data_IF_567697992079
#
_entry.id   IF_567697992079
#
_cell.length_a   1.000
_cell.length_b   1.000
_cell.length_c   1.000
_cell.angle_alpha   90.00
_cell.angle_beta   90.00
_cell.angle_gamma   90.00
#
_symmetry.space_group_name_H-M   'P 1'
#
loop_
_entity.id
_entity.type
_entity.pdbx_description
1 polymer ?
#
# COMPACT_ATOMS: atom_id res chain seq x y z
N UNK A 1 21.09 -24.38 7.34
CA UNK A 1 20.04 -24.97 7.65
C UNK A 1 18.79 -24.18 7.62
N UNK A 2 17.89 -24.62 6.53
CA UNK A 2 16.67 -23.82 6.49
C UNK A 2 15.63 -24.22 7.37
N UNK A 3 15.89 -22.67 8.46
CA UNK A 3 15.07 -23.19 9.54
C UNK A 3 13.33 -22.70 8.67
N UNK A 4 12.38 -23.43 8.82
CA UNK A 4 10.94 -23.13 7.83
C UNK A 4 10.22 -22.05 8.88
N UNK A 5 10.09 -21.24 8.38
CA UNK A 5 9.39 -20.06 8.69
C UNK A 5 8.41 -20.64 9.76
N UNK A 6 8.05 -20.13 11.40
CA UNK A 6 7.06 -20.68 12.03
C UNK A 6 6.04 -20.62 12.16
N UNK A 7 5.71 -19.43 11.12
CA UNK A 7 4.55 -18.66 10.79
C UNK A 7 3.90 -19.38 10.10
N UNK A 8 2.55 -19.66 10.12
CA UNK A 8 1.60 -20.31 9.20
C UNK A 8 0.49 -19.43 8.65
N UNK A 9 1.04 -19.20 7.31
CA UNK A 9 -0.32 -18.43 6.40
C UNK A 9 -2.13 -18.81 6.53
N UNK A 10 -2.86 -17.90 7.01
CA UNK A 10 -3.92 -18.39 7.18
C UNK A 10 -4.86 -18.29 5.89
N UNK A 11 -4.62 -17.19 5.15
CA UNK A 11 -5.56 -16.66 3.63
C UNK A 11 -4.67 -16.54 2.62
N UNK A 12 -2.98 -17.64 2.75
CA UNK A 12 -2.78 -17.79 0.98
C UNK A 12 -2.71 -19.77 0.99
N UNK A 13 -3.31 -19.94 -0.32
CA UNK A 13 -3.55 -21.45 -0.72
C UNK A 13 -2.02 -21.90 -1.24
N UNK A 14 -0.98 -20.38 -1.14
CA UNK A 14 0.47 -20.96 -2.45
C UNK A 14 1.23 -20.46 -1.10
N UNK A 15 1.50 -21.05 0.20
CA UNK A 15 2.31 -19.91 0.91
C UNK A 15 4.14 -19.46 0.99
N UNK A 16 4.15 -20.75 -0.16
CA UNK A 16 6.18 -20.91 -0.48
C UNK A 16 6.23 -20.18 -1.58
N UNK A 17 5.11 -19.72 -2.43
CA UNK A 17 5.08 -18.50 -3.48
C UNK A 17 5.20 -17.30 -2.98
N UNK A 18 6.05 -16.53 -3.85
CA UNK A 18 6.04 -15.29 -3.92
C UNK A 18 5.49 -14.46 -5.12
N UNK A 19 4.69 -14.10 -5.85
CA UNK A 19 4.47 -13.28 -6.73
C UNK A 19 5.32 -11.69 -6.59
N UNK A 20 6.12 -11.46 -7.75
CA UNK A 20 6.68 -10.27 -7.44
C UNK A 20 6.62 -9.36 -8.61
N UNK A 21 6.06 -7.60 -7.86
CA UNK A 21 5.87 -7.11 -9.21
C UNK A 21 6.83 -5.76 -8.98
N UNK A 22 7.49 -5.28 -10.20
CA UNK A 22 8.32 -4.05 -9.63
C UNK A 22 7.99 -3.21 -10.34
N UNK A 23 8.12 -2.07 -9.98
CA UNK A 23 7.39 -1.06 -10.66
C UNK A 23 8.02 0.32 -10.87
N UNK A 24 8.62 0.49 -12.08
CA UNK A 24 9.23 1.49 -11.90
C UNK A 24 8.37 2.86 -11.96
N UNK A 25 7.73 3.40 -11.70
CA UNK A 25 7.08 4.57 -11.81
C UNK A 25 6.81 5.92 -11.02
N UNK A 26 7.24 7.31 -11.46
CA UNK A 26 7.04 8.09 -10.54
C UNK A 26 6.42 9.22 -11.10
N UNK A 27 4.97 8.82 -11.69
CA UNK A 27 3.96 9.74 -12.33
C UNK A 27 3.22 10.49 -11.45
N UNK A 28 3.12 10.36 -10.05
CA UNK A 28 1.74 10.52 -9.15
C UNK A 28 3.17 11.69 -8.28
N UNK A 29 4.46 12.09 -8.29
CA UNK A 29 5.03 12.87 -7.89
C UNK A 29 5.79 13.73 -9.00
N UNK A 30 6.63 15.22 -8.30
CA UNK A 30 7.47 15.17 -9.48
C UNK A 30 9.12 15.19 -9.42
N UNK A 31 9.29 14.60 -8.24
CA UNK A 31 10.59 13.59 -8.13
C UNK A 31 11.05 12.64 -8.99
N UNK A 32 11.96 12.68 -9.91
CA UNK A 32 12.58 11.70 -10.82
C UNK A 32 13.37 10.93 -9.17
N UNK A 33 13.69 9.40 -10.13
CA UNK A 33 14.65 8.60 -9.41
C UNK A 33 13.95 7.48 -8.62
N UNK A 34 12.42 7.90 -7.68
CA UNK A 34 11.66 6.14 -7.35
C UNK A 34 11.54 5.31 -8.18
N UNK A 35 11.46 5.64 -9.64
CA UNK A 35 11.26 4.33 -10.35
C UNK A 35 12.88 3.19 -10.63
N UNK A 36 13.63 3.92 -10.00
CA UNK A 36 14.84 2.99 -10.10
C UNK A 36 15.05 2.32 -8.90
N UNK A 37 14.17 2.75 -7.92
CA UNK A 37 14.35 1.73 -6.29
C UNK A 37 13.95 0.40 -6.59
N UNK A 38 12.88 -0.13 -7.36
CA UNK A 38 12.79 -1.77 -7.37
C UNK A 38 14.25 -2.26 -7.84
N UNK A 39 14.61 -1.84 -9.17
CA UNK A 39 16.02 -2.14 -9.73
C UNK A 39 17.13 -2.41 -7.87
N UNK A 40 17.14 -1.29 -7.60
CA UNK A 40 18.57 -1.20 -6.66
C UNK A 40 18.20 -2.09 -5.37
N UNK A 41 16.93 -2.38 -5.40
CA UNK A 41 16.43 -3.79 -3.93
C UNK A 41 16.70 -5.19 -4.65
N UNK A 42 16.37 -5.13 -6.24
CA UNK A 42 17.01 -6.10 -6.39
C UNK A 42 18.56 -6.87 -6.91
N UNK A 43 19.36 -5.28 -7.07
CA UNK A 43 20.47 -5.33 -7.74
C UNK A 43 21.18 -6.03 -6.14
N UNK A 44 20.69 -5.50 -4.83
CA UNK A 44 21.13 -5.94 -3.40
C UNK A 44 21.07 -6.73 -3.29
N UNK A 45 20.36 -7.69 -4.07
CA UNK A 45 20.09 -9.39 -3.80
C UNK A 45 19.01 -9.66 -2.90
N UNK A 46 17.93 -8.39 -2.99
CA UNK A 46 16.42 -9.20 -2.27
C UNK A 46 15.92 -10.12 -2.70
N UNK A 47 15.79 -10.41 -3.78
CA UNK A 47 15.03 -11.56 -4.45
C UNK A 47 15.93 -13.00 -4.28
N UNK A 48 17.19 -12.93 -3.99
CA UNK A 48 18.21 -14.08 -3.77
C UNK A 48 18.57 -14.39 -3.05
N UNK A 49 17.90 -13.39 -1.61
CA UNK A 49 18.11 -13.37 -0.45
C UNK A 49 16.74 -14.36 0.08
N UNK A 50 15.33 -13.98 -0.74
CA UNK A 50 13.91 -14.59 -0.22
C UNK A 50 14.40 -16.04 -0.81
N UNK A 51 14.62 -16.27 -1.77
CA UNK A 51 15.14 -17.51 -2.19
C UNK A 51 15.98 -18.46 -1.68
N UNK A 52 16.86 -18.59 -1.05
CA UNK A 52 18.26 -18.41 -0.60
C UNK A 52 18.06 -19.00 0.87
N UNK A 53 17.64 -17.81 1.67
CA UNK A 53 17.74 -17.61 2.98
C UNK A 53 16.44 -17.97 3.91
N UNK A 54 15.35 -17.74 2.67
CA UNK A 54 13.95 -18.47 3.57
C UNK A 54 13.21 -19.28 2.47
N UNK A 55 13.61 -19.53 1.54
CA UNK A 55 12.95 -20.73 0.66
C UNK A 55 11.94 -20.62 -0.06
N UNK A 56 11.77 -19.15 -0.14
CA UNK A 56 10.39 -19.23 -0.92
C UNK A 56 10.67 -19.04 -2.45
N UNK A 57 9.51 -19.80 -3.56
CA UNK A 57 9.72 -19.87 -5.32
C UNK A 57 9.68 -18.22 -5.53
N UNK A 58 9.93 -17.72 -6.04
CA UNK A 58 10.04 -16.31 -6.30
C UNK A 58 9.40 -16.44 -7.89
N UNK A 59 8.15 -15.74 -8.21
CA UNK A 59 8.10 -15.56 -9.27
C UNK A 59 7.77 -14.31 -9.88
N UNK A 60 8.79 -13.71 -10.44
CA UNK A 60 9.32 -12.77 -11.17
C UNK A 60 9.52 -12.88 -12.65
N UNK A 61 8.69 -11.72 -13.48
CA UNK A 61 9.31 -11.60 -15.09
C UNK A 61 10.41 -11.04 -15.36
N UNK A 62 11.28 -10.43 -14.59
CA UNK A 62 12.39 -10.17 -14.65
C UNK A 62 12.54 -8.71 -15.09
N UNK A 63 11.45 -8.40 -15.39
CA UNK A 63 11.54 -6.74 -16.01
C UNK A 63 11.09 -5.81 -14.25
N UNK A 64 11.76 -4.68 -14.58
CA UNK A 64 11.00 -3.38 -14.19
C UNK A 64 9.79 -2.90 -15.14
N UNK A 65 8.92 -2.64 -14.38
CA UNK A 65 7.93 -2.41 -15.19
C UNK A 65 7.74 -0.45 -14.66
N UNK A 66 7.90 -0.01 -16.32
CA UNK A 66 7.78 1.51 -16.17
C UNK A 66 6.44 1.93 -16.73
N UNK A 67 5.74 1.24 -17.42
CA UNK A 67 4.82 1.81 -18.07
C UNK A 67 4.28 2.44 -19.35
N UNK A 68 5.69 2.71 -19.78
CA UNK A 68 5.55 3.92 -20.37
C UNK A 68 4.38 3.53 -21.92
N UNK A 69 4.24 2.67 -22.64
CA UNK A 69 2.72 2.49 -23.27
C UNK A 69 1.77 2.40 -22.61
N UNK A 70 1.47 2.67 -21.19
CA UNK A 70 0.12 2.74 -20.56
C UNK A 70 0.33 4.71 -20.68
N UNK A 71 1.09 4.99 -20.00
CA UNK A 71 0.93 6.73 -19.73
C UNK A 71 0.65 7.33 -21.53
N UNK A 72 0.12 8.37 -20.97
CA UNK A 72 -0.40 9.58 -22.18
C UNK A 72 0.82 10.46 -22.26
N UNK A 73 0.67 10.82 -23.77
CA UNK A 73 1.91 12.16 -23.73
C UNK A 73 1.30 13.31 -22.49
N UNK A 74 2.30 14.26 -22.10
CA UNK A 74 1.72 15.39 -21.49
C UNK A 74 0.85 16.25 -21.89
N UNK A 75 0.74 16.55 -23.00
CA UNK A 75 -0.68 17.40 -23.87
C UNK A 75 -1.94 16.78 -24.11
N UNK A 76 -1.79 14.99 -23.88
CA UNK A 76 -2.74 14.47 -23.33
C UNK A 76 -3.37 14.05 -22.08
N UNK A 77 -2.58 15.02 -20.93
CA UNK A 77 -2.64 14.73 -19.52
C UNK A 77 -3.03 15.64 -19.02
N UNK A 78 -4.08 16.55 -19.25
CA UNK A 78 -3.97 18.21 -18.30
C UNK A 78 -4.61 17.74 -17.46
N UNK A 79 -4.16 19.07 -16.35
CA UNK A 79 -4.57 18.71 -14.81
C UNK A 79 -6.11 19.01 -14.96
N UNK A 80 -5.91 18.24 -14.00
CA UNK A 80 -7.45 17.72 -13.59
C UNK A 80 -8.15 18.15 -11.92
N UNK A 81 -9.00 19.23 -11.70
CA UNK A 81 -9.70 18.93 -10.33
C UNK A 81 -8.33 18.98 -9.46
N UNK A 82 -7.00 19.95 -10.48
CA UNK A 82 -5.61 20.25 -9.23
C UNK A 82 -4.66 18.78 -9.41
N UNK A 83 -5.05 17.59 -9.86
CA UNK A 83 -4.13 17.29 -9.99
C UNK A 83 -3.10 16.82 -11.39
N UNK A 84 -1.99 16.60 -10.70
CA UNK A 84 -1.04 16.40 -11.99
C UNK A 84 -1.13 15.09 -12.74
N UNK A 85 -0.78 14.66 -13.86
CA UNK A 85 -0.74 13.61 -14.45
C UNK A 85 -1.89 12.29 -14.21
N UNK A 86 -3.26 12.89 -13.39
CA UNK A 86 -4.21 12.28 -13.30
C UNK A 86 -4.34 10.88 -14.28
N UNK A 87 -4.20 11.26 -15.65
CA UNK A 87 -4.80 10.23 -16.96
C UNK A 87 -3.51 9.01 -16.99
N UNK A 88 -1.92 9.48 -16.83
CA UNK A 88 -0.71 8.56 -16.40
C UNK A 88 -1.10 7.74 -15.45
N UNK A 89 -1.13 8.36 -14.33
CA UNK A 89 -1.33 7.59 -12.92
C UNK A 89 -2.50 6.69 -13.06
N UNK A 90 -3.71 7.00 -13.17
CA UNK A 90 -4.96 6.11 -13.61
C UNK A 90 -4.71 4.66 -14.34
N UNK A 91 -4.16 5.20 -15.12
CA UNK A 91 -3.68 3.80 -16.74
C UNK A 91 -3.04 2.96 -15.94
N UNK A 92 -1.71 3.29 -15.25
CA UNK A 92 -0.72 2.91 -14.98
C UNK A 92 -1.00 1.94 -13.45
N UNK A 93 -2.08 2.13 -12.86
CA UNK A 93 -2.57 1.72 -11.53
C UNK A 93 -3.51 0.95 -12.07
N UNK A 94 -4.73 1.16 -12.94
CA UNK A 94 -5.40 0.03 -13.25
C UNK A 94 -4.70 -1.26 -14.01
N UNK A 95 -3.41 -1.04 -14.54
CA UNK A 95 -3.33 -2.26 -15.47
C UNK A 95 -2.37 -2.75 -14.11
N UNK A 96 -1.50 -1.86 -12.75
CA UNK A 96 -0.59 -2.66 -11.92
C UNK A 96 -1.72 -3.51 -11.01
N UNK A 97 -3.17 -3.18 -11.32
CA UNK A 97 -4.18 -3.75 -10.23
C UNK A 97 -4.23 -5.35 -10.74
N UNK A 98 -4.24 -5.25 -12.25
CA UNK A 98 -4.73 -6.65 -13.35
C UNK A 98 -3.18 -7.30 -12.73
N UNK A 99 -2.30 -7.19 -12.84
CA UNK A 99 -0.90 -7.47 -12.44
C UNK A 99 -0.37 -8.30 -11.18
N UNK A 100 -1.34 -7.21 -10.08
CA UNK A 100 -0.89 -8.01 -8.59
C UNK A 100 -2.27 -8.42 -8.40
N UNK A 101 -3.97 -8.52 -8.58
CA UNK A 101 -4.63 -9.51 -8.73
C UNK A 101 -4.13 -11.03 -9.30
N UNK A 102 -3.52 -10.91 -10.39
CA UNK A 102 -3.06 -12.49 -11.49
C UNK A 102 -2.38 -13.10 -10.20
N UNK A 103 -1.58 -12.40 -9.06
CA UNK A 103 -0.55 -13.23 -8.27
C UNK A 103 -1.64 -13.52 -6.86
N UNK A 104 -2.78 -12.53 -6.95
CA UNK A 104 -3.19 -12.67 -5.29
C UNK A 104 -4.59 -13.78 -5.81
N UNK A 105 -5.08 -13.81 -6.65
CA UNK A 105 -5.97 -14.49 -6.92
C UNK A 105 -5.59 -16.17 -7.14
N UNK A 106 -4.19 -16.25 -6.98
CA UNK A 106 -3.73 -17.98 -7.20
C UNK A 106 -3.29 -18.18 -6.03
N UNK A 107 -3.54 -17.53 -4.95
CA UNK A 107 -3.16 -17.93 -3.53
C UNK A 107 -2.01 -17.41 -2.82
N UNK A 108 -1.35 -16.49 -3.77
CA UNK A 108 0.16 -16.25 -3.75
C UNK A 108 0.39 -15.01 -2.99
N UNK A 109 1.35 -15.05 -1.78
CA UNK A 109 1.94 -13.38 -1.51
C UNK A 109 2.30 -12.55 -3.13
N UNK A 110 1.42 -11.31 -2.55
CA UNK A 110 2.32 -10.61 -3.54
C UNK A 110 2.58 -9.53 -3.07
N UNK A 111 3.91 -9.26 -3.23
CA UNK A 111 5.12 -8.65 -3.30
C UNK A 111 5.22 -7.37 -4.22
N UNK A 112 5.49 -5.96 -3.96
CA UNK A 112 5.07 -4.94 -5.01
C UNK A 112 6.69 -4.27 -4.21
N UNK A 113 7.53 -4.40 -5.27
CA UNK A 113 8.41 -3.24 -4.95
C UNK A 113 8.19 -2.25 -5.99
N UNK A 114 7.62 -0.70 -5.35
CA UNK A 114 7.72 0.39 -5.74
C UNK A 114 8.47 1.71 -6.32
N UNK A 115 7.88 2.15 -7.08
CA UNK A 115 8.44 4.02 -7.20
C UNK A 115 7.43 4.59 -6.36
N UNK A 116 6.99 5.28 -6.67
CA UNK A 116 6.12 6.03 -6.25
C UNK A 116 4.64 5.79 -4.80
N UNK A 117 4.34 6.50 -4.14
CA UNK A 117 3.21 5.43 -3.16
C UNK A 117 1.86 5.78 -3.83
N UNK A 118 1.46 6.35 -5.37
CA UNK A 118 0.81 6.58 -5.94
C UNK A 118 -0.08 4.67 -6.41
N UNK A 119 0.93 4.40 -6.82
CA UNK A 119 0.80 2.83 -7.05
C UNK A 119 -0.08 2.08 -5.89
N UNK A 120 0.03 2.37 -4.75
CA UNK A 120 -1.09 1.76 -3.69
C UNK A 120 -2.20 1.62 -4.19
N UNK A 121 -2.56 2.91 -5.08
CA UNK A 121 -4.17 3.01 -5.57
C UNK A 121 -4.19 0.96 -6.33
N UNK A 122 -3.41 0.57 -7.33
CA UNK A 122 -3.73 -0.52 -7.91
C UNK A 122 -3.22 -1.43 -6.89
N UNK A 123 -2.11 -1.47 -6.54
CA UNK A 123 -1.59 -2.39 -5.55
C UNK A 123 -2.84 -3.26 -4.40
N UNK A 124 -3.40 -2.12 -3.86
CA UNK A 124 -4.47 -2.22 -2.86
C UNK A 124 -5.78 -2.82 -3.85
N UNK A 125 -6.00 -2.41 -4.86
CA UNK A 125 -7.08 -2.82 -5.51
C UNK A 125 -6.96 -3.90 -5.97
N UNK A 126 -5.84 -4.51 -6.55
CA UNK A 126 -5.97 -5.89 -6.80
C UNK A 126 -5.81 -7.27 -6.32
N UNK A 127 -5.37 -6.82 -4.75
CA UNK A 127 -5.60 -7.30 -3.68
C UNK A 127 -6.86 -7.68 -3.22
N UNK A 128 -7.35 -6.12 -3.03
CA UNK A 128 -8.82 -6.25 -2.37
C UNK A 128 -10.01 -7.59 -3.26
N UNK A 129 -9.55 -7.14 -4.80
CA UNK A 129 -10.77 -7.61 -5.55
C UNK A 129 -9.96 -9.49 -5.31
N UNK A 130 -9.01 -10.08 -5.61
CA UNK A 130 -8.25 -11.15 -5.35
C UNK A 130 -9.09 -11.83 -3.75
N UNK A 131 -8.98 -10.84 -3.45
CA UNK A 131 -9.44 -11.40 -1.72
C UNK A 131 -10.81 -11.83 -1.38
N UNK A 132 -11.51 -11.09 -1.76
CA UNK A 132 -13.01 -10.74 -1.83
C UNK A 132 -13.69 -11.88 -2.64
N UNK A 133 -12.65 -12.34 -3.90
CA UNK A 133 -13.21 -13.41 -4.96
C UNK A 133 -13.16 -14.45 -4.33
N UNK A 134 -11.40 -14.92 -4.09
CA UNK A 134 -11.21 -16.47 -2.94
C UNK A 134 -11.78 -16.16 -2.04
N UNK A 135 -12.08 -15.40 -0.44
CA UNK A 135 -12.69 -15.69 0.37
C UNK A 135 -13.94 -15.46 0.99
N UNK A 136 -14.25 -14.31 0.18
CA UNK A 136 -15.32 -13.34 0.75
C UNK A 136 -15.70 -12.49 1.67
N UNK A 137 -13.87 -11.93 1.78
CA UNK A 137 -13.43 -10.94 3.20
C UNK A 137 -13.12 -9.79 2.55
N UNK A 138 -13.23 -8.75 3.10
CA UNK A 138 -12.48 -7.43 3.18
C UNK A 138 -11.19 -7.58 3.61
N UNK A 139 -9.88 -7.17 2.93
CA UNK A 139 -8.83 -7.03 3.56
C UNK A 139 -8.81 -5.91 4.32
N UNK A 140 -7.91 -5.59 5.33
CA UNK A 140 -6.95 -4.37 5.97
C UNK A 140 -5.58 -3.85 5.50
N UNK A 141 -5.64 -2.63 5.42
CA UNK A 141 -4.09 -2.13 5.34
C UNK A 141 -4.00 -1.28 6.61
N UNK A 142 -2.43 -1.50 6.81
CA UNK A 142 -1.46 -1.05 7.49
C UNK A 142 -1.00 -0.34 6.81
N UNK A 143 -0.76 0.93 7.19
CA UNK A 143 -0.36 2.63 6.06
C UNK A 143 1.13 2.74 6.97
N UNK A 144 2.35 2.21 6.75
CA UNK A 144 3.41 2.73 7.52
C UNK A 144 4.46 3.67 6.94
N UNK A 145 4.03 4.84 7.44
CA UNK A 145 4.68 6.72 6.34
C UNK A 145 4.84 7.48 7.17
N UNK A 146 5.28 7.97 6.85
CA UNK A 146 5.50 9.64 7.55
C UNK A 146 3.94 10.55 7.53
N UNK A 147 3.33 10.48 6.18
CA UNK A 147 2.40 11.09 5.44
C UNK A 147 1.16 10.41 5.21
N UNK A 148 0.44 10.63 5.02
CA UNK A 148 -1.63 9.89 5.61
C UNK A 148 -1.56 9.79 3.96
N UNK A 149 -1.25 10.54 3.09
CA UNK A 149 -1.45 10.20 1.31
C UNK A 149 -3.30 10.14 1.40
N UNK A 150 -3.65 10.94 2.00
CA UNK A 150 -5.26 11.28 2.23
C UNK A 150 -6.03 12.37 1.78
N UNK A 151 -4.94 13.38 1.23
CA UNK A 151 -5.32 13.99 0.44
C UNK A 151 -6.81 14.10 -0.82
N UNK A 152 -7.51 14.89 -0.56
CA UNK A 152 -8.38 14.46 -2.00
C UNK A 152 -7.69 15.80 -2.68
N UNK A 153 -8.37 15.77 -4.35
CA UNK A 153 -8.09 16.75 -5.44
C UNK A 153 -8.36 18.20 -4.90
N UNK A 154 -9.37 18.03 -3.90
CA UNK A 154 -10.04 19.62 -3.87
C UNK A 154 -8.93 20.49 -2.39
N UNK A 155 -8.11 19.04 -1.46
CA UNK A 155 -7.76 19.00 -0.32
C UNK A 155 -6.04 19.38 -0.57
N UNK A 156 -5.73 19.07 -1.26
CA UNK A 156 -4.01 19.19 -1.66
C UNK A 156 -3.59 20.18 -2.48
N UNK A 157 -2.09 20.93 -1.67
CA UNK A 157 -1.78 21.84 -1.90
C UNK A 157 -0.69 21.85 -3.01
N UNK A 158 -0.60 20.73 -3.19
CA UNK A 158 0.70 20.17 -4.49
C UNK A 158 0.36 19.63 -5.37
N UNK A 159 -1.04 19.05 -5.56
CA UNK A 159 -1.80 18.53 -7.03
C UNK A 159 -1.07 17.22 -7.34
N UNK A 160 0.05 16.68 -6.44
CA UNK A 160 0.83 15.50 -6.70
C UNK A 160 -0.36 14.22 -6.52
N UNK A 161 -0.69 12.68 -7.23
CA UNK A 161 -1.21 11.64 -6.83
C UNK A 161 -0.43 10.76 -6.05
N UNK A 162 0.58 11.13 -5.55
CA UNK A 162 0.82 10.13 -4.65
C UNK A 162 0.95 10.68 -3.28
N UNK A 163 0.35 11.67 -2.65
CA UNK A 163 -0.66 11.93 -1.67
C UNK A 163 -2.11 12.05 -1.66
N UNK A 164 -2.52 11.21 -2.31
CA UNK A 164 -4.03 11.12 -2.83
C UNK A 164 -4.42 9.55 -2.56
N UNK A 165 -3.42 8.19 -2.71
CA UNK A 165 -3.88 6.99 -3.11
C UNK A 165 -4.88 7.00 -1.92
N UNK A 166 -5.01 7.02 -0.93
CA UNK A 166 -5.96 6.59 0.24
C UNK A 166 -7.19 7.13 0.03
N UNK A 167 -7.17 8.48 -0.23
CA UNK A 167 -8.78 9.17 -0.67
C UNK A 167 -9.67 8.19 -1.77
N UNK A 168 -8.90 7.40 -2.29
CA UNK A 168 -9.21 7.18 -3.61
C UNK A 168 -10.02 5.84 -2.92
N UNK A 169 -8.99 5.30 -2.84
CA UNK A 169 -8.87 3.78 -2.44
C UNK A 169 -10.45 3.45 -1.04
N UNK A 170 -10.40 4.59 -0.71
CA UNK A 170 -11.91 4.57 0.53
C UNK A 170 -12.66 5.52 0.10
N UNK A 171 -12.55 5.54 -1.34
CA UNK A 171 -13.81 6.38 -1.87
C UNK A 171 -14.07 8.41 -1.39
N UNK A 172 -13.37 8.45 -0.88
CA UNK A 172 -13.44 9.84 0.03
C UNK A 172 -13.29 10.65 -1.34
N UNK A 173 -12.23 10.71 -1.77
CA UNK A 173 -12.49 11.17 -3.33
C UNK A 173 -12.58 10.39 -4.53
N UNK A 174 -13.56 11.02 -5.42
CA UNK A 174 -13.89 9.76 -6.33
C UNK A 174 -14.04 10.37 -7.85
N UNK A 175 -14.20 9.79 -8.81
CA UNK A 175 -13.98 10.35 -10.22
C UNK A 175 -15.03 9.51 -10.78
N UNK A 176 -16.02 9.75 -12.10
CA UNK A 176 -16.73 8.89 -13.09
C UNK A 176 -16.06 8.82 -14.57
N UNK A 177 -15.17 9.83 -14.12
CA UNK A 177 -14.47 9.45 -16.16
C UNK A 177 -13.52 7.97 -15.57
N UNK A 178 -13.80 7.16 -16.65
CA UNK A 178 -12.68 5.74 -16.85
C UNK A 178 -11.18 6.06 -16.83
N UNK A 179 -11.19 7.34 -17.76
CA UNK A 179 -9.78 7.87 -18.08
C UNK A 179 -9.19 8.06 -16.52
N UNK A 180 -9.43 8.36 -15.41
CA UNK A 180 -9.12 9.40 -14.49
C UNK A 180 -9.89 8.70 -13.20
N UNK A 181 -9.78 7.50 -12.73
CA UNK A 181 -9.85 6.66 -11.41
C UNK A 181 -11.33 5.99 -11.91
N UNK A 182 -12.43 6.19 -12.19
CA UNK A 182 -13.71 5.89 -12.69
C UNK A 182 -13.85 4.65 -12.90
N UNK A 183 -12.60 3.80 -13.08
CA UNK A 183 -12.41 2.32 -13.04
C UNK A 183 -12.38 1.64 -11.37
N UNK A 184 -12.41 2.17 -10.36
CA UNK A 184 -11.65 1.82 -9.26
C UNK A 184 -13.83 1.58 -8.62
N UNK A 185 -14.68 2.59 -9.50
CA UNK A 185 -16.25 2.14 -9.16
C UNK A 185 -16.81 0.75 -9.22
N UNK A 186 -16.08 0.24 -10.37
CA UNK A 186 -16.61 -0.32 -11.43
C UNK A 186 -17.07 -2.00 -10.15
N UNK A 187 -16.26 -2.14 -9.67
CA UNK A 187 -16.44 -3.30 -8.31
C UNK A 187 -16.94 -2.75 -7.40
N UNK A 188 -17.15 -1.35 -6.87
CA UNK A 188 -17.95 -1.58 -5.41
C UNK A 188 -19.69 -1.61 -5.30
N UNK A 189 -20.07 -2.58 -4.36
CA UNK A 189 -21.25 -2.85 -4.34
C UNK A 189 -21.60 -1.49 -4.23
N UNK A 190 -22.95 -0.96 -5.27
CA UNK A 190 -23.35 0.36 -5.21
C UNK A 190 -24.13 0.59 -3.62
N UNK A 191 -24.40 1.39 -2.76
CA UNK A 191 -25.09 1.27 -1.38
C UNK A 191 -27.24 1.22 -2.22
N UNK A 192 -27.76 -0.03 -2.43
CA UNK A 192 -29.00 0.34 -3.15
C UNK A 192 -29.03 -0.56 -4.33
N UNK A 193 -27.89 -1.32 -5.12
CA UNK A 193 -28.42 -1.91 -5.83
C UNK A 193 -29.13 -3.13 -5.71
N UNK A 194 -30.74 -3.22 -5.97
CA UNK A 194 -31.36 -4.35 -5.46
C UNK A 194 -30.72 -5.85 -5.70
N UNK A 195 -30.74 -6.39 -4.95
CA UNK A 195 -30.32 -8.01 -5.26
C UNK A 195 -31.79 -7.99 -4.72
N UNK A 196 -31.89 -8.70 -5.82
CA UNK A 196 -33.61 -10.09 -5.82
C UNK A 196 -32.87 -10.84 -5.11
N UNK A 197 -33.02 -11.43 -3.80
CA UNK A 197 -33.11 -13.09 -3.49
C UNK A 197 -33.81 -13.50 -4.02
N UNK A 198 -33.46 -14.88 -3.52
CA UNK A 198 -33.88 -16.27 -4.88
C UNK A 198 -35.62 -16.32 -5.09
N UNK A 199 -36.28 -15.58 -4.00
CA UNK A 199 -37.53 -15.74 -3.71
C UNK A 199 -38.45 -14.50 -4.47
N UNK A 200 -38.09 -13.22 -4.64
CA UNK A 200 -38.07 -12.61 -5.43
C UNK A 200 -38.91 -10.86 -4.63
N UNK A 201 -38.94 -11.04 -3.02
CA UNK A 201 -39.00 -10.29 -2.57
C UNK A 201 -38.58 -8.49 -2.19
N UNK A 202 -39.35 -7.47 -2.55
CA UNK A 202 -38.64 -6.67 -2.30
C UNK A 202 -38.30 -5.78 -0.71
N UNK A 203 -37.01 -5.74 -0.22
CA UNK A 203 -36.59 -5.47 0.94
C UNK A 203 -36.41 -3.77 0.46
N UNK A 204 -37.32 -3.09 2.04
CA UNK A 204 -37.60 -1.77 1.94
C UNK A 204 -36.35 -1.33 3.12
N UNK A 205 -35.23 -0.11 2.44
CA UNK A 205 -34.64 0.37 3.86
C UNK A 205 -35.47 2.11 3.96
N UNK A 206 -35.40 2.38 4.66
CA UNK A 206 -35.80 3.73 5.57
C UNK A 206 -34.84 3.96 6.17
N UNK A 207 -34.03 5.31 6.34
CA UNK A 207 -33.39 6.17 6.95
C UNK A 207 -32.10 6.84 6.11
N UNK A 208 -32.66 8.15 6.06
CA UNK A 208 -31.39 9.28 5.70
C UNK A 208 -30.60 9.27 6.73
N UNK A 209 -29.37 8.71 6.36
CA UNK A 209 -27.99 8.62 6.81
C UNK A 209 -27.08 8.82 6.71
N UNK A 210 -25.97 9.89 6.73
CA UNK A 210 -24.68 9.96 6.13
C UNK A 210 -24.09 8.42 5.25
N UNK A 211 -24.22 8.68 3.91
CA UNK A 211 -23.95 7.76 3.07
C UNK A 211 -22.34 7.14 3.46
N UNK A 212 -22.09 6.19 4.19
CA UNK A 212 -20.77 5.96 3.88
C UNK A 212 -19.78 5.79 2.74
N UNK A 213 -18.60 6.32 3.11
CA UNK A 213 -18.02 6.21 1.19
C UNK A 213 -17.84 4.52 1.15
N UNK A 214 -18.28 4.56 0.09
CA UNK A 214 -17.82 3.21 -0.60
C UNK A 214 -16.62 2.55 -1.60
N UNK A 215 -15.76 2.94 -0.65
CA UNK A 215 -14.60 2.68 -1.61
C UNK A 215 -13.80 1.25 -1.79
N UNK A 216 -12.53 0.60 -2.36
CA UNK A 216 -12.66 -0.78 -2.72
C UNK A 216 -11.53 -0.93 -1.32
N UNK A 217 -11.57 -0.17 -0.17
CA UNK A 217 -11.35 0.41 1.49
C UNK A 217 -11.95 0.31 1.97
N UNK A 218 -12.62 -0.08 3.14
CA UNK A 218 -12.91 0.23 4.48
C UNK A 218 -12.32 1.46 5.59
N UNK A 219 -12.73 2.27 5.46
CA UNK A 219 -12.00 2.85 6.76
C UNK A 219 -11.78 2.62 8.08
N UNK A 220 -12.79 1.84 8.43
CA UNK A 220 -12.62 0.99 9.78
C UNK A 220 -11.80 -0.29 9.61
N UNK A 221 -10.78 -0.54 8.18
CA UNK A 221 -9.83 -1.42 7.89
C UNK A 221 -8.62 -0.90 7.31
N UNK A 222 -8.48 0.20 8.16
CA UNK A 222 -7.25 1.14 7.42
C UNK A 222 -6.73 1.86 8.74
N UNK A 223 -5.49 1.31 9.16
CA UNK A 223 -4.76 2.07 9.92
C UNK A 223 -3.44 2.92 9.96
N UNK A 224 -2.87 3.58 10.43
CA UNK A 224 -2.03 4.51 10.08
C UNK A 224 -0.65 4.22 10.94
N UNK A 225 0.55 4.47 10.87
CA UNK A 225 1.78 4.20 11.63
C UNK A 225 2.92 4.73 11.22
N UNK A 226 3.23 5.87 12.19
CA UNK A 226 4.65 6.84 11.71
C UNK A 226 4.16 8.14 11.15
N UNK A 227 3.08 8.57 11.48
CA UNK A 227 2.34 9.58 10.49
C UNK A 227 3.12 11.16 11.92
N UNK A 228 3.76 12.10 10.91
CA UNK A 228 4.74 12.99 11.12
C UNK A 228 4.64 14.14 10.83
N UNK A 229 4.12 14.15 9.60
CA UNK A 229 3.96 15.20 8.40
C UNK A 229 2.59 15.28 7.76
N UNK A 230 1.50 15.95 8.28
CA UNK A 230 0.44 15.76 7.95
C UNK A 230 -0.53 16.92 7.82
N UNK A 231 -1.19 16.76 6.36
CA UNK A 231 -1.88 18.79 5.91
C UNK A 231 -2.86 18.72 6.86
N UNK A 232 -3.42 19.66 7.02
CA UNK A 232 -4.69 20.23 7.72
C UNK A 232 -5.67 19.62 7.26
N UNK A 233 -6.02 19.43 6.08
CA UNK A 233 -7.31 18.59 5.15
C UNK A 233 -7.25 17.62 5.29
N UNK A 234 -5.50 16.63 5.35
CA UNK A 234 -5.80 15.06 6.17
C UNK A 234 -5.94 14.77 7.36
N UNK A 235 -5.76 15.97 8.50
CA UNK A 235 -6.37 15.62 9.72
C UNK A 235 -7.45 16.16 9.84
N UNK A 236 -8.41 16.80 9.08
CA UNK A 236 -9.93 17.10 8.75
C UNK A 236 -10.22 16.06 8.60
N UNK A 237 -10.16 14.97 7.25
CA UNK A 237 -10.42 13.80 7.30
C UNK A 237 -10.26 12.75 7.95
N UNK A 238 -9.00 12.76 8.61
CA UNK A 238 -8.87 11.58 9.89
C UNK A 238 -10.03 11.80 10.81
N UNK A 239 -10.21 12.83 10.94
CA UNK A 239 -10.87 13.04 12.18
C UNK A 239 -12.73 12.84 11.65
N UNK A 240 -12.76 13.30 10.82
CA UNK A 240 -13.87 13.33 10.53
C UNK A 240 -14.67 11.54 10.15
N UNK A 241 -13.60 10.96 9.67
CA UNK A 241 -13.98 9.26 9.23
C UNK A 241 -13.47 8.44 10.40
N UNK A 242 -13.36 8.67 11.41
CA UNK A 242 -12.66 8.45 12.50
C UNK A 242 -11.45 7.03 12.25
N UNK A 243 -10.64 7.73 11.23
CA UNK A 243 -9.87 6.26 10.66
C UNK A 243 -8.66 6.45 12.19
N UNK A 244 -8.02 5.19 12.06
CA UNK A 244 -7.03 4.82 13.14
C UNK A 244 -5.72 5.13 12.80
N UNK A 245 -5.11 6.11 13.80
CA UNK A 245 -3.65 6.44 13.08
C UNK A 245 -3.27 6.88 14.39
N UNK A 246 -1.82 6.56 14.75
CA UNK A 246 -0.36 6.48 15.02
C UNK A 246 0.65 7.15 14.94
N UNK A 247 0.82 8.60 15.23
CA UNK A 247 1.87 9.38 15.26
C UNK A 247 3.21 8.95 15.28
N UNK A 248 4.09 9.91 15.37
CA UNK A 248 5.39 9.67 16.22
C UNK A 248 5.15 10.09 17.37
N UNK A 249 4.25 10.73 17.66
CA UNK A 249 3.41 11.25 19.68
C UNK A 249 3.52 10.15 20.12
N UNK A 250 2.71 9.25 19.53
CA UNK A 250 1.66 7.60 20.29
C UNK A 250 3.05 6.91 20.31
N UNK A 251 3.84 6.54 19.12
CA UNK A 251 5.38 5.57 19.37
C UNK A 251 6.20 6.09 20.57
N UNK A 252 6.44 7.40 20.42
CA UNK A 252 7.32 8.09 21.82
C UNK A 252 7.31 7.86 23.04
N UNK A 253 5.36 7.86 23.07
CA UNK A 253 4.38 7.76 24.55
C UNK A 253 4.06 6.18 24.93
N UNK A 254 4.11 5.50 23.96
CA UNK A 254 3.84 3.98 24.00
C UNK A 254 4.85 2.85 23.67
N UNK A 255 5.91 3.37 22.98
CA UNK A 255 6.70 2.14 22.29
C UNK A 255 5.69 1.43 21.10
N UNK A 256 6.88 1.37 20.30
CA UNK A 256 6.09 0.26 19.45
C UNK A 256 5.06 -1.18 19.34
N UNK A 257 5.66 -1.68 19.96
CA UNK A 257 5.36 -2.99 20.48
C UNK A 257 3.57 -2.67 20.97
N UNK A 258 3.35 -1.80 22.22
CA UNK A 258 1.71 -1.61 22.50
C UNK A 258 1.37 -0.48 21.09
N UNK A 259 1.58 0.07 20.58
CA UNK A 259 1.23 0.72 19.24
C UNK A 259 0.61 -0.52 18.45
N UNK A 260 1.56 -1.71 17.72
CA UNK A 260 1.20 -2.62 16.98
C UNK A 260 0.10 -3.59 17.98
N UNK A 261 0.31 -3.76 19.36
CA UNK A 261 -0.85 -4.15 19.69
C UNK A 261 -2.35 -3.95 19.28
N UNK A 262 -2.55 -2.35 19.36
CA UNK A 262 -3.25 -1.45 19.39
C UNK A 262 -3.47 -1.80 17.93
N UNK A 263 -2.84 -1.59 17.14
CA UNK A 263 -3.26 -1.33 15.30
C UNK A 263 -3.27 -2.81 15.33
N UNK A 264 -2.95 -4.07 15.64
CA UNK A 264 -3.78 -5.59 15.19
C UNK A 264 -5.19 -5.46 15.55
N UNK A 265 -5.26 -5.01 16.79
CA UNK A 265 -6.70 -5.11 18.03
C UNK A 265 -7.65 -4.32 16.70
N UNK A 266 -7.12 -3.40 16.18
CA UNK A 266 -8.07 -2.69 15.90
C UNK A 266 -8.61 -3.14 14.22
N UNK A 267 -7.65 -3.91 13.52
CA UNK A 267 -7.80 -5.09 12.28
C UNK A 267 -8.50 -5.91 12.59
N UNK A 268 -8.45 -7.09 13.66
CA UNK A 268 -8.81 -7.94 14.27
C UNK A 268 -7.85 -9.27 13.44
N UNK A 269 -8.38 -10.17 14.85
CA UNK A 269 -7.18 -11.78 13.70
C UNK A 269 -7.46 -12.32 13.03
N UNK A 270 -8.48 -12.17 12.26
CA UNK A 270 -9.35 -12.65 11.36
C UNK A 270 -9.28 -11.99 9.99
N UNK A 271 -9.03 -11.31 9.40
CA UNK A 271 -8.66 -10.42 8.37
C UNK A 271 -7.61 -10.24 7.37
N UNK A 272 -7.41 -10.26 5.88
CA UNK A 272 -6.20 -10.65 5.25
C UNK A 272 -5.53 -9.24 5.25
N UNK A 273 -4.26 -9.09 5.73
CA UNK A 273 -3.78 -7.42 5.94
C UNK A 273 -2.92 -7.29 4.26
N UNK A 274 -2.64 -6.23 3.91
CA UNK A 274 -1.72 -5.50 2.93
C UNK A 274 -1.46 -4.74 3.94
N UNK A 275 0.10 -4.52 3.34
CA UNK A 275 1.25 -3.81 4.34
C UNK A 275 1.44 -2.81 3.20
N UNK A 276 1.38 -1.48 3.38
CA UNK A 276 1.57 -0.64 2.59
C UNK A 276 2.95 0.53 3.39
N UNK A 277 4.31 -0.03 2.98
CA UNK A 277 5.06 0.62 3.27
C UNK A 277 5.91 1.75 2.97
N UNK A 278 6.11 3.29 3.37
CA UNK A 278 6.83 3.86 2.66
C UNK A 278 8.19 3.57 3.04
N UNK A 279 9.46 3.53 2.73
CA UNK A 279 10.71 4.29 3.39
C UNK A 279 11.06 5.24 4.29
N UNK A 280 10.00 6.28 3.84
CA UNK A 280 9.85 7.30 4.82
C UNK A 280 9.54 7.49 6.34
N UNK A 281 8.87 6.74 6.45
CA UNK A 281 8.16 6.27 7.20
C UNK A 281 9.35 6.22 8.46
N UNK A 282 10.70 5.62 7.91
CA UNK A 282 11.82 5.78 8.38
C UNK A 282 12.76 6.84 8.86
N UNK A 283 13.23 7.63 9.94
CA UNK A 283 13.81 8.44 10.17
C UNK A 283 15.03 8.74 9.05
N UNK A 284 15.36 10.07 8.30
CA UNK A 284 16.44 10.03 7.38
C UNK A 284 17.55 9.56 7.99
N UNK A 285 18.18 9.45 8.60
CA UNK A 285 19.27 8.41 9.59
C UNK A 285 19.39 7.03 9.25
N UNK A 286 18.01 6.39 8.78
CA UNK A 286 17.95 4.69 8.44
C UNK A 286 17.60 4.81 6.92
N UNK A 287 17.06 6.06 5.99
CA UNK A 287 16.52 6.10 5.36
C UNK A 287 16.56 7.41 4.61
N UNK A 288 18.26 7.71 4.31
CA UNK A 288 18.14 9.13 3.90
C UNK A 288 17.82 9.38 2.03
N UNK A 289 17.68 8.79 1.48
CA UNK A 289 17.63 8.37 0.47
C UNK A 289 15.86 7.83 -0.67
N UNK A 290 15.09 9.16 -0.35
CA UNK A 290 13.55 9.15 -0.58
C UNK A 290 13.07 10.64 -1.04
N UNK A 291 11.60 10.54 -1.50
CA UNK A 291 11.06 11.37 -2.12
C UNK A 291 11.18 12.40 -0.60
N UNK A 292 10.56 12.21 0.07
CA UNK A 292 9.82 13.32 1.34
C UNK A 292 10.80 12.97 2.44
N UNK A 293 12.28 13.21 2.45
CA UNK A 293 12.20 13.04 4.12
C UNK A 293 11.98 13.39 5.19
N UNK A 294 11.40 12.75 5.91
CA UNK A 294 11.06 13.95 7.07
C UNK A 294 11.77 13.30 8.85
N UNK A 295 12.16 14.20 9.26
CA UNK A 295 13.07 13.65 11.01
C UNK A 295 12.18 13.38 11.81
N UNK A 296 12.68 13.08 12.69
CA UNK A 296 11.60 12.29 13.70
C UNK A 296 10.70 11.05 13.18
N UNK A 297 11.56 10.23 12.12
CA UNK A 297 10.75 9.10 12.08
C UNK A 297 10.69 7.57 12.80
N UNK A 298 10.76 6.54 12.40
CA UNK A 298 10.58 5.19 12.80
C UNK A 298 12.40 5.10 12.87
N UNK A 299 12.92 4.52 14.24
CA UNK A 299 14.12 3.87 13.88
C UNK A 299 14.22 2.41 13.22
N UNK A 300 14.79 1.81 12.39
CA UNK A 300 14.92 0.67 11.61
C UNK A 300 14.78 -0.73 12.72
N UNK A 301 14.81 -0.60 13.45
CA UNK A 301 14.42 -1.38 14.43
C UNK A 301 12.96 -1.67 14.76
N UNK A 302 12.56 -0.63 14.72
CA UNK A 302 10.79 0.04 14.96
C UNK A 302 9.66 -0.34 13.87
N UNK A 303 10.80 -0.29 12.51
CA UNK A 303 10.26 -0.76 11.33
C UNK A 303 10.54 -2.31 11.29
N UNK A 304 11.61 -2.89 11.30
CA UNK A 304 11.63 -4.56 11.50
C UNK A 304 10.45 -5.01 12.48
N UNK A 305 10.68 -4.37 13.38
CA UNK A 305 9.46 -4.94 14.21
C UNK A 305 7.97 -4.79 14.18
N UNK A 306 7.46 -4.13 13.95
CA UNK A 306 6.27 -3.46 12.51
C UNK A 306 6.30 -5.06 11.54
N UNK A 307 6.99 -5.18 10.63
CA UNK A 307 6.95 -5.92 9.78
C UNK A 307 6.90 -7.41 10.49
N UNK A 308 7.92 -7.76 11.51
CA UNK A 308 7.76 -8.86 11.75
C UNK A 308 6.19 -9.12 12.80
N UNK A 309 5.71 -8.36 13.30
CA UNK A 309 4.37 -7.90 13.89
C UNK A 309 3.19 -8.60 13.11
N UNK A 310 3.34 -8.23 12.08
CA UNK A 310 1.96 -8.43 10.68
C UNK A 310 2.56 -9.71 10.18
N UNK A 311 4.01 -10.02 9.54
CA UNK A 311 4.10 -11.24 9.62
C UNK A 311 3.57 -12.70 10.67
N UNK A 312 3.89 -12.40 11.77
CA UNK A 312 3.65 -13.09 13.16
C UNK A 312 1.88 -13.75 13.07
N UNK A 313 1.13 -12.58 12.64
CA UNK A 313 -0.64 -12.76 12.70
C UNK A 313 -0.56 -14.35 11.39
N UNK A 314 -0.14 -14.50 10.78
CA UNK A 314 -0.12 -15.19 9.62
C UNK A 314 -0.98 -14.88 8.71
N UNK A 315 -1.42 -13.58 8.70
CA UNK A 315 -2.87 -12.65 8.14
C UNK A 315 -2.31 -11.84 6.72
N UNK A 316 -0.83 -11.46 6.73
CA UNK A 316 -0.58 -10.97 5.61
C UNK A 316 -0.39 -11.45 4.62
N UNK A 317 -0.84 -10.90 3.32
CA UNK A 317 -1.21 -11.49 2.12
C UNK A 317 -0.33 -10.71 0.83
N UNK A 318 -0.08 -9.14 1.18
CA UNK A 318 0.12 -8.30 0.25
C UNK A 318 1.28 -7.31 0.80
N UNK A 319 2.54 -6.86 0.22
CA UNK A 319 3.05 -5.67 0.62
C UNK A 319 3.71 -5.57 -0.41
N UNK A 320 3.55 -3.29 -0.16
CA UNK A 320 4.08 -2.80 -0.90
C UNK A 320 5.07 -2.27 -0.08
N UNK A 321 6.58 -1.90 -0.66
CA UNK A 321 7.99 -1.41 -0.46
C UNK A 321 7.88 -0.33 -1.31
N UNK A 322 7.63 1.03 -0.66
CA UNK A 322 7.28 1.95 -2.07
C UNK A 322 8.68 3.24 -1.46
N UNK A 323 8.78 4.26 -2.53
CA UNK A 323 9.62 5.60 -2.28
C UNK A 323 11.12 5.23 -2.31
N UNK A 324 11.67 4.26 -2.50
CA UNK A 324 13.37 4.02 -2.34
C UNK A 324 13.70 4.88 -3.29
N UNK A 325 14.21 6.19 -3.11
CA UNK A 325 14.93 6.82 -4.12
C UNK A 325 16.61 6.52 -4.05
N UNK A 326 16.95 5.91 -5.05
CA UNK A 326 18.94 5.88 -5.01
C UNK A 326 19.15 6.96 -5.85
N UNK A 327 18.67 7.85 -6.37
CA UNK A 327 19.27 8.85 -7.20
C UNK A 327 19.23 10.38 -6.75
N UNK A 328 18.42 10.51 -5.37
CA UNK A 328 18.39 11.64 -4.54
C UNK A 328 19.33 11.89 -3.21
N UNK A 329 19.72 10.79 -2.70
CA UNK A 329 21.02 10.48 -1.74
C UNK A 329 21.64 9.96 -2.22
N UNK A 330 23.10 10.12 -2.86
CA UNK A 330 23.84 9.07 -3.42
C UNK A 330 24.71 8.34 -2.54
N UNK A 331 25.04 8.74 -1.08
CA UNK A 331 25.81 8.70 -0.21
C UNK A 331 25.13 7.73 0.43
N UNK A 332 23.61 8.07 0.64
CA UNK A 332 23.01 7.40 1.46
C UNK A 332 21.62 6.30 1.05
N UNK A 333 22.07 6.19 -0.48
CA UNK A 333 21.09 5.63 -1.15
C UNK A 333 21.19 3.50 -1.04
N UNK A 334 22.47 3.43 -0.24
CA UNK A 334 23.02 1.98 0.08
C UNK A 334 22.10 1.61 1.36
N UNK A 335 21.65 2.79 2.15
CA UNK A 335 21.29 2.63 3.84
C UNK A 335 19.97 2.52 3.64
N UNK A 336 19.36 3.10 2.81
CA UNK A 336 17.92 3.26 2.19
C UNK A 336 18.08 2.15 1.47
N UNK A 337 18.26 1.43 0.95
CA UNK A 337 18.29 -0.11 -0.25
C UNK A 337 18.03 -1.42 0.67
N UNK A 338 19.34 -1.02 1.81
CA UNK A 338 19.23 -2.01 2.95
C UNK A 338 17.94 -1.84 3.58
N UNK A 339 17.96 -1.01 4.78
CA UNK A 339 16.83 -1.01 5.45
C UNK A 339 15.46 -1.39 4.74
N UNK A 340 15.44 -1.27 3.33
CA UNK A 340 14.39 -1.56 2.49
C UNK A 340 13.81 -3.35 2.42
N UNK A 341 15.25 -3.69 1.93
CA UNK A 341 15.26 -5.18 2.03
C UNK A 341 15.20 -5.60 3.34
N UNK A 342 15.73 -5.15 4.55
CA UNK A 342 15.23 -5.84 6.07
C UNK A 342 13.69 -5.68 6.44
N UNK A 343 13.41 -4.51 5.69
CA UNK A 343 11.80 -4.50 5.89
C UNK A 343 10.49 -5.70 5.40
N UNK A 344 11.40 -6.08 4.11
CA UNK A 344 10.95 -7.24 3.31
C UNK A 344 11.19 -8.52 3.78
N UNK A 345 12.40 -8.38 4.26
CA UNK A 345 12.72 -9.94 4.76
C UNK A 345 11.83 -9.89 5.90
N UNK A 346 12.07 -9.23 6.48
CA UNK A 346 11.12 -9.72 8.33
C UNK A 346 9.42 -9.17 8.08
N UNK A 347 9.06 -8.74 6.68
CA UNK A 347 7.72 -9.38 6.49
C UNK A 347 7.39 -10.13 6.04
N UNK A 348 8.56 -11.14 5.52
CA UNK A 348 8.25 -12.53 4.97
C UNK A 348 9.22 -13.36 6.16
N UNK A 349 9.14 -13.16 7.31
CA UNK A 349 9.28 -14.40 8.34
C UNK A 349 11.12 -14.55 8.88
N UNK A 350 12.15 -13.45 7.93
CA UNK A 350 13.31 -13.45 8.99
C UNK A 350 12.63 -13.11 10.13
N UNK A 351 14.10 -13.80 11.13
CA UNK A 351 13.70 -13.70 12.53
C UNK A 351 15.44 -13.89 12.75
N UNK A 352 15.07 -13.25 14.03
CA UNK A 352 16.69 -13.61 14.85
C UNK A 352 16.91 -14.82 15.56
N UNK A 353 15.71 -15.52 15.83
CA UNK A 353 15.83 -16.66 16.56
C UNK A 353 14.74 -18.16 16.06
#
# INVERSE_FOLDING_TARGET
>A
MTTSSPITPKFLSRPSEIGVTCVGFAGGQNKAGVDTGPTALIDNGLLSQLEKDLGYTILHDGQTHTYTSHQPAPEDDPIHRGMHNPRAVSAVTEQLEAQVYAQAVEGRFALTLGGDHSIAIGTIAGTARAIRERLGREIAVIWVDAHADINTPESSESGHVHGMPVAFLTGIAREDDLKIFGWLNKDTPTPGSEGYDKLGGKVKNGGEGTSAATGVLSTKKLVYIGLRDVDRGEKEILRKFGIKAFSMHDIDKWGIGRVMELALAHIGSDTPIHLSFDVDALDPQWAPSTGTPVRGGLTLREGDFIAECVAETGSLVAMDLVEVNPSLEIMGADETVRAGCSLVRCALGDTLL
#
